data_IF_400935067706
#
_entry.id   IF_400935067706
#
_cell.length_a   1.000
_cell.length_b   1.000
_cell.length_c   1.000
_cell.angle_alpha   90.00
_cell.angle_beta   90.00
_cell.angle_gamma   90.00
#
_symmetry.space_group_name_H-M   'P 1'
#
loop_
_entity.id
_entity.type
_entity.pdbx_description
1 polymer ?
#
# COMPACT_ATOMS: atom_id res chain seq x y z
N UNK A 1 47.75 -15.45 -37.92
CA UNK A 1 48.35 -14.21 -37.90
C UNK A 1 47.07 -13.39 -38.38
N UNK A 2 46.62 -13.17 -39.61
CA UNK A 2 45.58 -11.96 -39.58
C UNK A 2 44.47 -12.18 -39.17
N UNK A 3 44.02 -13.56 -38.53
CA UNK A 3 42.73 -13.31 -37.78
C UNK A 3 43.09 -12.80 -35.89
N UNK A 4 44.09 -13.43 -35.87
CA UNK A 4 44.64 -12.67 -33.97
C UNK A 4 44.58 -11.41 -33.97
N UNK A 5 45.45 -10.64 -35.21
CA UNK A 5 45.34 -9.45 -35.33
C UNK A 5 44.23 -8.56 -34.96
N UNK A 6 42.97 -9.08 -35.89
CA UNK A 6 41.64 -8.86 -35.91
C UNK A 6 41.16 -8.92 -34.77
N UNK A 7 41.07 -10.09 -33.97
CA UNK A 7 40.79 -10.47 -32.62
C UNK A 7 41.52 -9.07 -31.18
N UNK A 8 42.94 -9.43 -31.57
CA UNK A 8 43.33 -8.15 -30.52
C UNK A 8 42.69 -6.85 -30.68
N UNK A 9 42.52 -6.28 -32.03
CA UNK A 9 42.11 -5.14 -32.15
C UNK A 9 40.53 -4.97 -31.91
N UNK A 10 39.68 -5.89 -31.97
CA UNK A 10 38.54 -6.31 -31.06
C UNK A 10 38.16 -6.05 -29.96
N UNK A 11 38.92 -6.93 -29.26
CA UNK A 11 39.16 -7.42 -28.00
C UNK A 11 39.71 -5.18 -27.29
N UNK A 12 40.30 -5.13 -27.46
CA UNK A 12 41.27 -3.99 -27.26
C UNK A 12 40.40 -2.36 -27.56
N UNK A 13 39.52 -2.89 -29.02
CA UNK A 13 38.22 -1.65 -28.84
C UNK A 13 37.17 -1.92 -27.92
N UNK A 14 36.53 -3.18 -27.50
CA UNK A 14 35.33 -3.22 -26.64
C UNK A 14 35.46 -3.10 -25.38
N UNK A 15 37.23 -3.05 -24.99
CA UNK A 15 37.59 -2.89 -23.37
C UNK A 15 37.67 -1.28 -23.47
N UNK A 16 37.83 -0.47 -24.36
CA UNK A 16 38.27 0.57 -24.35
C UNK A 16 36.97 1.58 -24.58
N UNK A 17 36.10 1.11 -25.12
CA UNK A 17 34.66 1.43 -25.03
C UNK A 17 33.77 1.38 -23.81
N UNK A 18 33.86 0.34 -23.39
CA UNK A 18 33.77 -0.29 -22.24
C UNK A 18 34.14 0.76 -20.65
N UNK A 19 35.18 1.07 -20.84
CA UNK A 19 36.36 1.95 -20.06
C UNK A 19 35.57 3.75 -20.35
N UNK A 20 35.55 4.02 -21.42
CA UNK A 20 35.00 5.58 -21.38
C UNK A 20 33.23 5.33 -21.43
N UNK A 21 32.79 4.19 -21.34
CA UNK A 21 31.31 4.24 -21.12
C UNK A 21 31.22 4.16 -19.64
N UNK A 22 32.24 3.72 -19.02
CA UNK A 22 32.24 3.35 -17.49
C UNK A 22 32.83 5.03 -16.83
N UNK A 23 33.58 4.97 -17.61
CA UNK A 23 33.75 6.56 -16.82
C UNK A 23 32.99 7.75 -17.05
N UNK A 24 32.11 7.81 -18.21
CA UNK A 24 30.88 8.74 -18.86
C UNK A 24 29.60 8.38 -17.89
N UNK A 25 29.59 7.03 -17.27
CA UNK A 25 27.71 6.66 -16.78
C UNK A 25 28.47 7.12 -15.54
N UNK A 26 29.80 6.69 -14.67
CA UNK A 26 30.44 7.10 -13.82
C UNK A 26 29.73 8.56 -13.09
N UNK A 27 30.96 9.47 -14.26
CA UNK A 27 30.97 10.80 -13.97
C UNK A 27 29.53 11.43 -14.13
N UNK A 28 28.70 11.05 -14.72
CA UNK A 28 26.86 11.56 -14.77
C UNK A 28 26.40 11.09 -13.77
N UNK A 29 26.50 10.07 -13.07
CA UNK A 29 26.14 9.56 -11.66
C UNK A 29 26.49 10.03 -10.88
N UNK A 30 27.93 10.45 -10.48
CA UNK A 30 28.43 11.51 -9.50
C UNK A 30 27.97 13.09 -9.57
N UNK A 31 27.63 13.29 -11.09
CA UNK A 31 27.09 14.68 -11.00
C UNK A 31 26.19 15.00 -11.43
N UNK A 32 25.20 14.06 -10.59
CA UNK A 32 24.12 14.04 -10.64
C UNK A 32 23.20 14.16 -9.14
N UNK A 33 24.00 13.17 -8.29
CA UNK A 33 24.20 13.03 -7.15
C UNK A 33 24.94 14.47 -6.29
N UNK A 34 25.78 15.03 -7.04
CA UNK A 34 26.08 16.03 -6.42
C UNK A 34 25.47 17.21 -6.77
N UNK A 35 24.70 17.42 -7.76
CA UNK A 35 23.44 18.23 -8.54
C UNK A 35 22.29 17.94 -7.27
N UNK A 36 22.12 17.08 -6.92
CA UNK A 36 20.86 16.91 -6.47
C UNK A 36 21.05 16.82 -4.79
N UNK A 37 22.32 16.50 -4.02
CA UNK A 37 22.83 16.63 -2.29
C UNK A 37 23.17 18.37 -2.42
N UNK A 38 23.88 18.91 -3.48
CA UNK A 38 23.68 20.63 -3.08
C UNK A 38 22.41 21.60 -3.29
N UNK A 39 21.73 20.89 -3.81
CA UNK A 39 20.48 21.69 -3.86
C UNK A 39 19.68 21.51 -2.79
N UNK A 40 19.66 20.33 -1.79
CA UNK A 40 19.21 20.01 -0.85
C UNK A 40 19.42 20.21 0.33
N UNK A 41 21.26 20.33 0.20
CA UNK A 41 21.80 20.87 1.27
C UNK A 41 21.67 22.77 0.98
N UNK A 42 21.61 23.67 0.33
CA UNK A 42 21.32 24.40 0.11
C UNK A 42 19.92 25.29 0.18
N UNK A 43 18.85 24.60 -0.11
CA UNK A 43 16.93 24.49 0.90
C UNK A 43 17.47 24.43 2.15
N UNK A 44 18.34 23.37 2.95
CA UNK A 44 18.73 23.29 4.48
C UNK A 44 19.67 24.37 4.83
N UNK A 45 20.26 25.43 4.34
CA UNK A 45 21.43 26.23 4.77
C UNK A 45 20.75 27.73 4.43
N UNK A 46 19.91 27.94 4.02
CA UNK A 46 19.57 29.43 3.66
C UNK A 46 17.66 29.39 3.97
N UNK A 47 17.23 29.18 5.52
CA UNK A 47 15.81 29.40 5.78
C UNK A 47 15.11 30.41 5.19
N UNK A 48 15.74 31.74 4.82
CA UNK A 48 15.33 33.17 5.01
C UNK A 48 14.03 33.29 3.46
N UNK A 49 13.60 32.42 2.98
CA UNK A 49 12.61 32.41 1.78
C UNK A 49 11.53 31.65 1.85
N UNK A 50 11.62 30.58 2.47
CA UNK A 50 10.33 29.46 2.19
C UNK A 50 9.53 29.07 3.39
N UNK A 51 10.07 29.27 4.41
CA UNK A 51 9.10 29.22 5.85
C UNK A 51 8.47 30.23 6.73
N UNK A 52 7.11 30.62 6.18
CA UNK A 52 6.52 30.63 7.00
C UNK A 52 5.18 29.85 7.77
N UNK A 53 5.99 29.25 8.67
CA UNK A 53 5.69 28.01 9.81
C UNK A 53 6.06 28.89 11.21
N UNK A 54 5.15 29.30 11.63
CA UNK A 54 6.43 29.33 13.64
C UNK A 54 6.33 27.82 14.03
N UNK A 55 7.78 27.43 14.06
CA UNK A 55 7.81 26.22 14.69
C UNK A 55 8.55 26.66 16.19
N UNK A 56 7.69 25.96 17.45
CA UNK A 56 8.20 25.44 18.33
C UNK A 56 9.99 25.21 18.45
N UNK A 57 10.64 26.27 18.78
CA UNK A 57 12.21 26.17 19.14
C UNK A 57 13.04 24.88 19.07
N UNK A 58 13.26 23.88 17.91
CA UNK A 58 13.98 23.05 18.31
C UNK A 58 15.26 23.28 18.31
N UNK A 59 15.16 22.24 19.18
CA UNK A 59 17.09 22.37 19.54
C UNK A 59 18.35 22.41 18.50
N UNK A 60 19.24 23.56 17.85
CA UNK A 60 19.81 23.42 16.88
C UNK A 60 20.42 21.88 16.66
N UNK A 61 20.59 21.25 17.64
CA UNK A 61 21.32 19.99 17.52
C UNK A 61 20.09 19.08 17.02
N UNK A 62 19.13 18.77 17.09
CA UNK A 62 18.08 18.14 16.59
C UNK A 62 18.12 18.25 15.29
N UNK A 63 17.82 19.59 14.50
CA UNK A 63 17.60 20.13 13.58
C UNK A 63 18.50 19.66 12.53
N UNK A 64 20.20 19.74 13.29
CA UNK A 64 21.29 19.16 12.67
C UNK A 64 21.16 17.73 12.35
N UNK A 65 20.53 16.98 12.88
CA UNK A 65 20.56 15.83 13.20
C UNK A 65 19.58 15.20 12.09
N UNK A 66 18.39 15.65 12.07
CA UNK A 66 17.32 15.50 10.83
C UNK A 66 18.06 15.61 9.14
N UNK A 67 18.73 16.90 8.98
CA UNK A 67 19.63 17.25 7.93
C UNK A 67 20.57 16.67 7.75
N UNK A 68 21.60 16.37 8.51
CA UNK A 68 22.62 15.25 8.60
C UNK A 68 21.18 13.92 8.19
N UNK A 69 20.36 13.05 8.35
CA UNK A 69 19.72 11.87 8.03
C UNK A 69 19.07 12.21 6.82
N UNK A 70 18.70 13.53 6.37
CA UNK A 70 18.10 13.40 5.25
C UNK A 70 19.38 13.08 3.87
N UNK A 71 20.36 13.64 4.40
CA UNK A 71 21.72 13.88 3.14
C UNK A 71 21.80 12.37 3.25
N UNK A 72 22.59 11.87 4.22
CA UNK A 72 22.54 10.67 4.54
C UNK A 72 21.84 9.43 3.63
N UNK A 73 20.63 9.71 4.12
CA UNK A 73 19.72 8.46 2.96
C UNK A 73 19.97 8.67 1.49
N UNK A 74 20.02 9.91 0.92
CA UNK A 74 20.12 10.42 -0.53
C UNK A 74 21.64 9.68 -0.95
N UNK A 75 22.29 10.26 -0.07
CA UNK A 75 23.98 9.80 -0.41
C UNK A 75 23.51 7.93 -0.47
N UNK A 76 23.01 7.33 0.72
CA UNK A 76 23.03 6.12 0.46
C UNK A 76 22.34 5.46 -0.92
N UNK A 77 21.05 5.65 -1.25
CA UNK A 77 20.11 5.52 -2.49
C UNK A 77 21.15 5.63 -3.69
N UNK A 78 21.82 6.72 -3.93
CA UNK A 78 23.14 7.17 -4.89
C UNK A 78 24.23 5.78 -5.11
N UNK A 79 24.37 5.08 -3.84
CA UNK A 79 25.55 4.34 -3.39
C UNK A 79 25.08 3.00 -3.84
N UNK A 80 24.05 2.64 -3.52
CA UNK A 80 23.10 1.94 -4.28
C UNK A 80 23.12 1.49 -6.08
N UNK A 81 22.28 2.50 -6.13
CA UNK A 81 22.50 2.56 -7.80
C UNK A 81 23.79 2.49 -8.28
N UNK A 82 24.74 3.37 -7.93
CA UNK A 82 26.15 2.83 -8.74
C UNK A 82 26.62 2.08 -8.75
N UNK A 83 26.52 0.80 -7.32
CA UNK A 83 26.75 -0.04 -7.25
C UNK A 83 26.52 -1.06 -8.54
N UNK A 84 25.10 -1.18 -8.33
CA UNK A 84 24.54 -2.00 -9.32
C UNK A 84 24.36 -1.81 -10.82
N UNK A 85 24.78 -0.55 -11.43
CA UNK A 85 25.13 -0.26 -12.36
C UNK A 85 26.40 -0.15 -12.85
N UNK A 86 27.54 0.05 -12.06
CA UNK A 86 29.17 -0.67 -12.23
C UNK A 86 28.61 -2.37 -12.53
N UNK A 87 27.96 -3.27 -11.90
CA UNK A 87 28.20 -4.41 -12.09
C UNK A 87 27.56 -4.88 -13.41
N UNK A 88 26.13 -4.19 -13.69
CA UNK A 88 25.67 -3.98 -14.82
C UNK A 88 26.57 -3.91 -16.43
N UNK A 89 27.17 -2.84 -16.33
CA UNK A 89 28.56 -2.65 -16.92
C UNK A 89 29.32 -3.77 -17.23
N UNK A 90 29.95 -4.18 -16.00
CA UNK A 90 30.48 -5.17 -15.95
C UNK A 90 30.40 -6.99 -16.76
N UNK A 91 28.94 -7.12 -16.67
CA UNK A 91 28.17 -7.95 -16.99
C UNK A 91 28.33 -7.72 -18.79
N UNK A 92 27.80 -7.04 -18.84
CA UNK A 92 27.41 -6.17 -20.64
C UNK A 92 29.16 -6.27 -20.99
N UNK A 93 30.13 -5.71 -20.69
CA UNK A 93 31.20 -5.76 -21.26
C UNK A 93 32.08 -7.29 -20.79
N UNK A 94 31.81 -8.38 -20.08
CA UNK A 94 31.83 -9.59 -20.06
C UNK A 94 31.52 -10.28 -20.96
N UNK A 95 29.95 -10.20 -21.63
CA UNK A 95 29.16 -10.55 -22.32
C UNK A 95 29.72 -9.96 -23.97
N UNK A 96 30.20 -8.67 -24.10
CA UNK A 96 30.38 -8.24 -25.29
C UNK A 96 32.06 -8.91 -25.99
N UNK A 97 32.99 -9.28 -24.06
CA UNK A 97 34.37 -10.30 -25.11
C UNK A 97 34.14 -11.28 -25.42
N UNK A 98 32.71 -12.09 -24.95
CA UNK A 98 33.08 -13.76 -25.12
C UNK A 98 32.28 -13.72 -26.83
N UNK A 99 31.80 -12.24 -27.43
CA UNK A 99 30.89 -12.55 -28.54
C UNK A 99 31.88 -13.25 -30.16
N UNK A 100 33.19 -12.35 -29.90
CA UNK A 100 33.75 -12.68 -31.17
C UNK A 100 34.04 -14.58 -31.22
N UNK A 101 34.42 -15.51 -30.03
CA UNK A 101 34.27 -16.78 -29.88
C UNK A 101 32.82 -17.59 -29.73
N UNK A 102 32.02 -16.80 -30.13
CA UNK A 102 30.66 -17.85 -29.78
C UNK A 102 30.46 -18.38 -32.13
N UNK A 103 31.15 -17.36 -32.81
CA UNK A 103 31.01 -18.22 -34.12
C UNK A 103 31.81 -19.44 -34.10
N UNK A 104 32.71 -20.26 -33.24
CA UNK A 104 33.29 -21.54 -32.80
C UNK A 104 32.45 -22.45 -32.01
N UNK A 105 31.29 -21.61 -31.56
CA UNK A 105 30.85 -23.14 -31.16
C UNK A 105 29.64 -23.10 -32.13
N UNK A 106 29.41 -25.00 -31.90
CA UNK A 106 27.92 -25.31 -32.58
C UNK A 106 26.86 -24.69 -32.27
N UNK A 107 26.37 -24.35 -33.42
CA UNK A 107 24.72 -23.64 -33.83
C UNK A 107 23.69 -24.21 -32.36
N UNK A 108 23.81 -25.75 -32.15
CA UNK A 108 22.86 -26.36 -31.18
C UNK A 108 23.63 -25.60 -29.63
N UNK A 109 24.67 -25.50 -29.45
CA UNK A 109 25.07 -25.03 -28.02
C UNK A 109 24.49 -23.93 -27.78
N UNK A 110 24.84 -22.79 -29.01
CA UNK A 110 24.40 -21.56 -29.16
C UNK A 110 22.82 -21.31 -28.74
N UNK A 111 21.92 -21.77 -29.59
CA UNK A 111 20.55 -22.02 -29.26
C UNK A 111 20.28 -22.21 -28.28
N UNK A 112 20.47 -23.50 -27.36
CA UNK A 112 20.21 -23.94 -26.11
C UNK A 112 20.85 -22.67 -24.80
N UNK A 113 22.00 -22.25 -25.11
CA UNK A 113 22.41 -21.54 -23.90
C UNK A 113 21.62 -19.92 -24.54
N UNK A 114 21.07 -19.51 -25.44
CA UNK A 114 20.26 -18.68 -25.71
C UNK A 114 19.13 -18.40 -25.21
N UNK A 115 18.08 -19.97 -24.97
CA UNK A 115 16.85 -20.34 -24.64
C UNK A 115 17.30 -20.09 -23.14
N UNK A 116 18.29 -21.11 -22.41
CA UNK A 116 17.96 -21.38 -21.57
C UNK A 116 18.25 -19.97 -20.55
N UNK A 117 19.19 -18.60 -21.11
CA UNK A 117 19.15 -17.85 -20.46
C UNK A 117 18.14 -16.91 -20.67
N UNK A 118 17.49 -16.75 -21.94
CA UNK A 118 16.30 -15.78 -22.25
C UNK A 118 14.90 -16.25 -20.97
N UNK A 119 14.85 -17.39 -21.00
CA UNK A 119 13.91 -18.29 -19.75
C UNK A 119 14.25 -17.70 -18.64
N UNK A 120 15.26 -17.85 -18.03
CA UNK A 120 15.76 -17.16 -16.66
C UNK A 120 15.69 -16.20 -16.92
N UNK A 121 16.30 -15.19 -17.42
CA UNK A 121 15.91 -13.73 -17.62
C UNK A 121 14.59 -13.17 -17.44
N UNK A 122 13.57 -14.05 -18.39
CA UNK A 122 12.48 -13.65 -18.36
C UNK A 122 11.51 -14.21 -17.22
N UNK A 123 12.11 -15.45 -16.26
CA UNK A 123 11.07 -15.44 -15.12
C UNK A 123 11.95 -14.79 -13.75
N UNK A 124 12.80 -14.17 -14.17
CA UNK A 124 13.50 -13.25 -12.64
C UNK A 124 12.72 -11.83 -13.42
N UNK A 125 12.67 -11.85 -14.21
CA UNK A 125 11.85 -10.33 -15.02
C UNK A 125 10.08 -10.13 -14.90
N UNK A 126 9.77 -11.45 -14.48
CA UNK A 126 7.74 -11.55 -14.69
C UNK A 126 7.88 -10.87 -13.22
N UNK A 127 7.92 -10.81 -11.98
CA UNK A 127 7.24 -9.80 -11.43
C UNK A 127 7.31 -8.23 -11.37
N UNK A 128 7.86 -8.05 -12.04
CA UNK A 128 8.44 -6.21 -12.66
C UNK A 128 7.44 -6.00 -13.46
N UNK A 129 7.22 -7.12 -14.58
CA UNK A 129 6.59 -7.21 -16.14
C UNK A 129 4.52 -7.22 -15.42
N UNK A 130 4.61 -7.94 -14.48
CA UNK A 130 3.22 -8.61 -13.96
C UNK A 130 2.39 -7.10 -13.03
N UNK A 131 3.50 -6.41 -12.44
CA UNK A 131 3.44 -5.26 -11.71
C UNK A 131 2.89 -4.05 -12.65
N UNK A 132 3.39 -4.53 -13.32
CA UNK A 132 3.40 -2.94 -14.87
C UNK A 132 2.17 -2.88 -14.98
N UNK A 133 1.78 -4.15 -15.63
CA UNK A 133 1.01 -4.58 -16.53
C UNK A 133 -0.72 -4.47 -16.04
N UNK A 134 -0.43 -4.76 -14.35
CA UNK A 134 -1.83 -4.95 -13.30
C UNK A 134 -1.72 -3.18 -13.31
N UNK A 135 -0.89 -2.39 -13.09
CA UNK A 135 -1.14 -0.96 -12.84
C UNK A 135 -1.41 -0.27 -14.23
N UNK A 136 -1.08 -0.94 -15.19
CA UNK A 136 -2.14 -0.46 -16.53
C UNK A 136 -3.73 -0.72 -16.55
N UNK A 137 -3.49 -1.86 -16.25
CA UNK A 137 -4.90 -2.42 -16.11
C UNK A 137 -5.88 -1.97 -15.39
N UNK A 138 -5.68 -1.52 -13.92
CA UNK A 138 -6.14 -0.77 -13.19
C UNK A 138 -6.45 0.30 -13.29
N UNK A 139 -5.28 1.06 -14.16
CA UNK A 139 -5.62 2.54 -14.37
C UNK A 139 -6.81 2.54 -15.47
N UNK A 140 -6.78 1.72 -16.26
CA UNK A 140 -7.94 1.54 -16.80
C UNK A 140 -9.20 1.03 -16.45
N UNK A 141 -9.25 -0.09 -15.67
CA UNK A 141 -10.90 -1.30 -15.82
C UNK A 141 -11.85 -0.07 -14.99
N UNK A 142 -11.23 1.24 -14.15
CA UNK A 142 -12.04 1.53 -13.29
C UNK A 142 -12.73 1.15 -12.01
N UNK A 143 -11.89 -0.18 -11.97
CA UNK A 143 -12.13 -1.00 -10.86
C UNK A 143 -11.86 -0.10 -9.44
N UNK A 144 -10.73 0.48 -9.69
CA UNK A 144 -10.14 0.96 -8.57
C UNK A 144 -9.54 2.39 -8.94
N UNK A 145 -10.00 3.55 -8.20
CA UNK A 145 -9.52 5.16 -8.59
C UNK A 145 -8.82 5.55 -7.73
N UNK A 146 -7.77 6.68 -7.80
CA UNK A 146 -7.88 7.54 -6.97
C UNK A 146 -8.81 8.08 -6.31
N UNK A 147 -8.73 7.97 -4.85
CA UNK A 147 -9.69 8.95 -4.31
C UNK A 147 -11.05 7.37 -3.50
N UNK A 148 -10.34 6.41 -4.18
CA UNK A 148 -11.76 5.42 -3.42
C UNK A 148 -11.17 5.06 -1.97
N UNK A 149 -12.41 4.44 -1.38
CA UNK A 149 -12.27 4.47 0.15
C UNK A 149 -12.70 2.87 0.01
N UNK A 150 -11.50 1.77 0.69
CA UNK A 150 -11.55 0.27 0.61
C UNK A 150 -11.03 -0.21 1.56
N UNK A 151 -11.44 -1.45 1.76
CA UNK A 151 -11.83 -2.32 2.90
C UNK A 151 -10.84 -3.78 2.52
N UNK A 152 -9.64 -3.81 3.42
CA UNK A 152 -8.47 -5.05 2.66
C UNK A 152 -8.35 -5.28 4.02
N UNK A 153 -8.42 -6.72 4.04
CA UNK A 153 -7.51 -7.65 5.41
C UNK A 153 -7.92 -6.86 6.87
N UNK A 154 -9.12 -6.07 6.72
CA UNK A 154 -9.53 -5.27 8.11
C UNK A 154 -9.03 -4.16 8.11
N UNK A 155 -8.25 -3.81 6.99
CA UNK A 155 -7.84 -2.36 6.94
C UNK A 155 -8.67 -1.13 6.13
N UNK A 156 -9.06 -0.50 6.48
CA UNK A 156 -10.16 0.79 5.90
C UNK A 156 -8.87 1.79 5.77
N UNK A 157 -9.15 2.49 4.30
CA UNK A 157 -8.13 3.78 3.54
C UNK A 157 -8.74 3.91 2.44
N UNK A 158 -8.12 4.62 2.24
CA UNK A 158 -8.40 5.50 0.86
C UNK A 158 -7.41 5.76 0.05
N UNK A 159 -7.40 5.30 -1.46
CA UNK A 159 -6.31 5.58 -2.38
C UNK A 159 -6.11 7.30 -2.79
N UNK A 160 -4.68 6.90 -2.16
CA UNK A 160 -4.33 8.12 -2.35
C UNK A 160 -3.41 8.39 -4.32
N UNK A 161 -2.79 7.33 -3.95
CA UNK A 161 -2.16 7.50 -5.63
C UNK A 161 -1.79 5.66 -5.72
N UNK A 162 -2.18 5.78 -7.45
CA UNK A 162 -1.81 4.70 -8.29
C UNK A 162 -0.70 4.48 -9.19
N UNK A 163 0.67 4.26 -8.65
CA UNK A 163 1.28 4.10 -9.15
C UNK A 163 1.89 3.12 -10.51
N UNK A 164 2.89 3.10 -11.72
CA UNK A 164 2.97 2.07 -12.42
C UNK A 164 3.16 0.22 -11.52
N UNK A 165 3.84 0.40 -10.13
CA UNK A 165 3.94 -0.82 -10.11
C UNK A 165 3.03 -1.55 -9.04
N UNK A 166 2.46 -0.20 -7.85
CA UNK A 166 2.32 -0.33 -7.04
C UNK A 166 1.26 0.83 -6.73
N UNK A 167 0.08 0.38 -5.88
CA UNK A 167 -0.56 1.31 -5.44
C UNK A 167 -0.70 1.49 -3.76
N UNK A 168 -0.77 3.27 -3.59
CA UNK A 168 -0.56 3.67 -2.17
C UNK A 168 -2.02 4.03 -1.68
N UNK A 169 -2.13 3.16 -0.51
CA UNK A 169 -3.81 3.46 0.47
C UNK A 169 -3.08 3.97 1.70
N UNK A 170 -4.04 5.27 2.30
CA UNK A 170 -3.83 6.23 3.27
C UNK A 170 -4.66 5.31 4.39
N UNK A 171 -4.40 4.83 5.01
CA UNK A 171 -4.86 4.36 6.21
C UNK A 171 -5.51 5.65 6.84
N UNK A 172 -6.54 5.26 8.42
CA UNK A 172 -7.32 6.32 8.71
C UNK A 172 -6.36 7.22 10.35
N UNK A 173 -5.09 5.92 10.39
CA UNK A 173 -4.14 6.57 11.31
C UNK A 173 -2.89 7.10 10.51
N UNK A 174 -3.34 7.27 9.41
CA UNK A 174 -2.52 8.33 8.36
C UNK A 174 -0.86 7.46 7.61
N UNK A 175 -0.86 6.17 8.00
CA UNK A 175 0.04 5.00 7.40
C UNK A 175 -0.25 5.37 5.86
N UNK A 176 0.66 5.20 5.35
CA UNK A 176 0.53 5.01 3.97
C UNK A 176 1.21 3.06 4.13
N UNK A 177 0.17 2.23 3.06
CA UNK A 177 0.14 0.89 2.78
C UNK A 177 0.36 0.87 1.04
N UNK A 178 1.79 0.32 1.15
CA UNK A 178 1.95 0.60 -0.39
C UNK A 178 2.20 -1.50 -0.69
N UNK A 179 1.11 -1.18 -1.56
CA UNK A 179 0.78 -2.66 -2.21
C UNK A 179 1.16 -3.17 -4.02
N UNK A 180 1.83 -3.98 -3.78
CA UNK A 180 2.25 -4.24 -5.37
C UNK A 180 0.96 -4.50 -6.45
N UNK A 181 0.91 -3.67 -7.88
CA UNK A 181 -0.66 -3.93 -8.62
C UNK A 181 -0.96 -4.82 -9.19
N UNK A 182 -0.14 -6.11 -9.00
CA UNK A 182 -0.36 -7.65 -8.87
C UNK A 182 -0.99 -7.89 -8.13
N UNK A 183 -0.80 -7.86 -6.73
CA UNK A 183 -1.54 -8.21 -5.46
C UNK A 183 -3.03 -7.10 -5.59
N UNK A 184 -2.95 -6.19 -5.70
CA UNK A 184 -4.39 -5.53 -5.97
C UNK A 184 -5.67 -5.63 -6.80
N UNK A 185 -5.01 -6.37 -7.69
CA UNK A 185 -5.70 -7.03 -9.10
C UNK A 185 -6.15 -8.30 -8.75
N UNK A 186 -5.17 -9.43 -7.94
CA UNK A 186 -5.19 -10.71 -7.52
C UNK A 186 -6.14 -11.19 -6.49
N UNK A 187 -6.18 -10.28 -5.55
CA UNK A 187 -6.38 -10.28 -4.50
C UNK A 187 -8.15 -9.45 -3.66
N UNK A 188 -8.67 -10.28 -3.01
CA UNK A 188 -10.00 -9.84 -2.98
C UNK A 188 -10.23 -8.34 -1.87
N UNK A 189 -10.98 -7.40 -2.71
CA UNK A 189 -10.95 -6.23 -1.20
C UNK A 189 -12.67 -6.14 -1.67
N UNK A 190 -12.79 -5.04 -0.49
CA UNK A 190 -14.52 -4.40 -1.13
C UNK A 190 -14.17 -2.94 -1.49
N UNK A 191 -14.58 -2.27 -2.50
CA UNK A 191 -14.31 -0.96 -2.74
C UNK A 191 -16.13 -0.17 -1.98
N UNK A 192 -16.05 0.57 -1.13
CA UNK A 192 -16.89 1.13 -0.71
C UNK A 192 -17.58 2.37 -1.57
N UNK A 193 -16.90 3.15 -2.11
CA UNK A 193 -17.42 4.23 -3.07
C UNK A 193 -17.04 3.66 -4.41
N UNK A 194 -17.23 2.63 -4.96
CA UNK A 194 -16.71 2.57 -6.76
C UNK A 194 -18.38 3.14 -7.46
N UNK A 195 -19.40 3.07 -7.20
CA UNK A 195 -20.37 3.58 -7.80
C UNK A 195 -21.22 4.59 -7.22
N UNK A 196 -21.45 4.80 -6.01
CA UNK A 196 -22.14 6.08 -4.98
C UNK A 196 -21.22 5.55 -3.59
N UNK A 197 -20.80 6.83 -2.78
CA UNK A 197 -20.63 7.39 -1.88
C UNK A 197 -21.23 6.97 -0.67
N UNK A 198 -22.74 6.69 -0.99
CA UNK A 198 -23.77 6.52 -0.11
C UNK A 198 -23.82 5.08 0.66
N UNK A 199 -23.51 4.93 2.22
CA UNK A 199 -23.51 4.12 2.74
C UNK A 199 -24.47 3.33 3.40
N UNK A 200 -25.00 2.37 3.71
CA UNK A 200 -25.56 1.27 4.77
C UNK A 200 -25.39 0.93 5.81
N UNK A 201 -25.50 1.55 6.82
CA UNK A 201 -24.32 1.79 8.19
C UNK A 201 -25.36 1.06 9.27
N UNK A 202 -25.08 0.54 9.66
CA UNK A 202 -25.58 -0.73 10.77
C UNK A 202 -24.79 -0.78 12.02
N UNK A 203 -25.08 -0.98 13.38
CA UNK A 203 -24.99 -0.93 14.78
C UNK A 203 -25.56 -2.48 14.90
N UNK A 204 -25.18 -3.61 15.52
CA UNK A 204 -25.06 -4.76 15.98
C UNK A 204 -24.82 -4.51 17.37
N UNK A 205 -25.92 -4.87 18.32
CA UNK A 205 -26.09 -4.38 20.27
C UNK A 205 -27.00 -5.68 20.80
N UNK A 206 -26.94 -6.20 21.94
CA UNK A 206 -27.45 -6.88 22.31
C UNK A 206 -28.42 -6.47 23.84
N UNK A 207 -29.50 -6.77 24.20
CA UNK A 207 -30.11 -6.70 25.22
C UNK A 207 -30.91 -7.56 25.85
N UNK A 208 -31.55 -7.05 27.13
CA UNK A 208 -31.83 -8.84 27.90
C UNK A 208 -33.21 -9.03 26.86
N UNK A 209 -33.46 -10.42 27.52
CA UNK A 209 -34.75 -11.11 26.64
C UNK A 209 -35.57 -10.19 27.47
N UNK A 210 -35.31 -10.02 28.93
CA UNK A 210 -36.40 -8.94 29.72
C UNK A 210 -36.57 -7.40 28.99
N UNK A 211 -35.80 -7.30 28.17
CA UNK A 211 -36.67 -6.24 27.27
C UNK A 211 -37.38 -5.64 26.62
N UNK A 212 -37.98 -4.66 26.88
CA UNK A 212 -39.28 -4.92 25.78
C UNK A 212 -38.39 -4.45 24.62
N UNK A 213 -38.80 -5.20 23.65
CA UNK A 213 -38.23 -4.95 21.85
C UNK A 213 -38.59 -3.98 21.11
N UNK A 214 -39.92 -3.37 21.48
CA UNK A 214 -40.98 -2.62 21.07
C UNK A 214 -40.05 -0.87 20.96
N UNK A 215 -40.09 -1.14 22.71
CA UNK A 215 -39.76 0.18 22.80
C UNK A 215 -37.81 0.23 22.59
N UNK A 216 -36.85 -0.85 22.43
CA UNK A 216 -35.94 -0.47 21.88
C UNK A 216 -36.10 -0.62 20.47
N UNK A 217 -36.55 -0.98 20.04
CA UNK A 217 -36.75 -0.31 18.48
C UNK A 217 -36.84 1.09 17.89
N UNK A 218 -38.33 1.67 18.70
CA UNK A 218 -38.34 3.07 18.48
C UNK A 218 -37.60 3.80 19.13
N UNK A 219 -36.38 3.48 20.37
CA UNK A 219 -35.49 3.91 20.82
C UNK A 219 -34.41 3.96 19.74
N UNK A 220 -33.98 2.60 19.12
CA UNK A 220 -32.91 2.81 18.33
C UNK A 220 -33.05 3.41 17.11
N UNK A 221 -34.49 3.63 16.64
CA UNK A 221 -34.68 4.13 15.30
C UNK A 221 -34.61 5.30 15.66
N UNK A 222 -35.30 6.11 16.52
CA UNK A 222 -35.14 7.64 16.73
C UNK A 222 -34.03 8.21 16.88
N UNK A 223 -33.11 7.37 17.73
CA UNK A 223 -31.70 7.84 17.89
C UNK A 223 -30.81 7.88 16.49
N UNK A 224 -31.13 6.94 15.65
CA UNK A 224 -30.32 6.57 13.98
C UNK A 224 -30.78 7.97 13.15
N UNK A 225 -32.04 8.29 13.74
CA UNK A 225 -33.10 9.13 12.76
C UNK A 225 -32.43 10.84 13.05
N UNK A 226 -31.57 10.67 14.35
CA UNK A 226 -31.65 12.11 14.81
C UNK A 226 -29.89 12.46 14.85
N UNK A 227 -29.10 11.83 14.08
CA UNK A 227 -27.98 11.54 13.91
C UNK A 227 -27.64 12.22 13.29
N UNK A 228 -26.31 13.52 13.27
CA UNK A 228 -26.19 14.64 11.61
C UNK A 228 -26.02 13.92 10.69
N UNK A 229 -25.15 12.64 11.08
CA UNK A 229 -24.58 11.64 10.04
C UNK A 229 -25.82 10.70 8.92
N UNK A 230 -26.93 11.07 9.43
CA UNK A 230 -27.75 10.17 9.22
C UNK A 230 -28.42 10.88 7.27
N UNK A 231 -28.45 10.10 6.45
CA UNK A 231 -28.53 10.60 5.35
C UNK A 231 -30.40 10.44 5.21
N UNK A 232 -30.98 10.83 4.61
CA UNK A 232 -32.18 10.65 4.70
C UNK A 232 -32.92 9.99 3.54
N UNK A 233 -32.33 8.90 2.36
CA UNK A 233 -32.62 8.47 1.43
C UNK A 233 -33.61 7.20 1.65
N UNK A 234 -33.81 6.83 3.40
CA UNK A 234 -34.92 6.06 3.82
C UNK A 234 -34.48 6.32 4.83
N UNK A 235 -36.11 6.05 5.96
CA UNK A 235 -35.53 5.92 7.08
C UNK A 235 -34.94 5.04 7.88
N UNK A 236 -34.25 5.13 8.86
CA UNK A 236 -33.29 3.83 9.45
C UNK A 236 -34.62 2.40 9.79
N UNK A 237 -33.89 1.39 10.19
CA UNK A 237 -34.83 -0.22 10.12
C UNK A 237 -34.10 -0.57 11.18
N UNK A 238 -34.88 -1.52 12.20
CA UNK A 238 -34.14 -2.26 13.40
C UNK A 238 -34.69 -3.63 12.85
N UNK A 239 -34.03 -4.48 13.25
CA UNK A 239 -33.90 -6.32 13.27
C UNK A 239 -34.15 -6.98 14.28
N UNK A 240 -34.18 -7.84 14.27
CA UNK A 240 -33.97 -8.94 15.76
C UNK A 240 -33.45 -9.90 14.91
N UNK A 241 -32.02 -10.08 14.85
CA UNK A 241 -30.89 -10.93 13.96
C UNK A 241 -30.94 -12.64 14.07
N UNK A 242 -31.20 -12.58 15.70
CA UNK A 242 -30.83 -13.84 16.24
C UNK A 242 -30.80 -13.53 17.91
N UNK A 243 -31.51 -14.79 18.42
CA UNK A 243 -31.86 -15.01 19.74
C UNK A 243 -30.74 -16.20 20.25
N UNK A 244 -29.44 -15.15 21.19
CA UNK A 244 -28.75 -15.95 21.86
C UNK A 244 -28.87 -16.27 23.21
N UNK A 245 -28.57 -17.40 23.81
CA UNK A 245 -28.67 -17.90 25.05
C UNK A 245 -29.05 -16.96 26.57
N UNK A 246 -28.43 -16.38 26.18
CA UNK A 246 -28.51 -14.80 27.36
C UNK A 246 -29.07 -13.70 26.64
N UNK A 247 -29.30 -13.46 25.61
CA UNK A 247 -29.09 -12.00 25.18
C UNK A 247 -30.73 -12.43 23.29
N UNK A 248 -30.92 -10.92 23.17
CA UNK A 248 -31.37 -10.37 22.20
C UNK A 248 -30.36 -10.27 21.10
N UNK A 249 -29.66 -10.42 20.14
CA UNK A 249 -28.85 -9.55 19.26
C UNK A 249 -29.49 -8.92 18.07
N UNK A 250 -30.06 -7.49 18.22
CA UNK A 250 -30.59 -6.74 17.47
C UNK A 250 -29.47 -5.84 16.09
N UNK A 251 -29.99 -5.45 15.52
CA UNK A 251 -29.60 -4.12 14.57
C UNK A 251 -30.23 -3.18 14.11
N UNK A 252 -29.72 -2.05 14.43
CA UNK A 252 -30.11 -0.67 13.70
C UNK A 252 -29.23 -0.31 12.62
N UNK A 253 -29.88 -0.38 11.81
CA UNK A 253 -29.09 0.46 10.20
C UNK A 253 -29.57 1.71 9.42
N UNK A 254 -28.94 2.41 9.24
CA UNK A 254 -29.52 3.84 8.81
C UNK A 254 -28.19 4.31 7.41
N UNK A 255 -28.81 5.05 6.37
CA UNK A 255 -28.30 5.55 5.39
C UNK A 255 -27.15 6.72 5.70
N UNK A 256 -25.62 6.72 5.31
CA UNK A 256 -24.94 7.98 5.24
C UNK A 256 -24.42 8.36 4.22
N UNK A 257 -24.07 9.61 3.90
CA UNK A 257 -23.25 10.02 2.62
C UNK A 257 -22.05 9.46 1.97
N UNK A 258 -21.22 9.24 3.13
CA UNK A 258 -20.11 8.78 2.78
C UNK A 258 -19.74 7.50 3.63
N UNK A 259 -18.34 6.83 3.52
CA UNK A 259 -18.46 5.46 4.62
C UNK A 259 -17.17 6.29 5.89
N UNK A 260 -16.50 7.75 5.82
CA UNK A 260 -16.52 8.25 6.64
C UNK A 260 -17.83 8.82 7.97
N UNK A 261 -19.29 9.27 6.98
CA UNK A 261 -19.81 9.45 7.76
C UNK A 261 -20.44 8.38 8.17
N UNK A 262 -20.67 6.99 7.62
CA UNK A 262 -20.81 6.13 8.30
C UNK A 262 -20.76 5.42 9.23
N UNK A 263 -19.08 5.68 9.32
CA UNK A 263 -18.37 5.55 10.70
C UNK A 263 -18.93 6.18 11.90
N UNK A 264 -18.86 7.98 11.45
CA UNK A 264 -19.36 8.36 12.73
C UNK A 264 -20.90 8.04 12.90
N UNK A 265 -22.12 7.77 12.14
CA UNK A 265 -23.53 7.81 12.42
C UNK A 265 -23.15 6.51 13.43
N UNK A 266 -22.26 5.09 13.19
CA UNK A 266 -22.42 4.22 14.10
C UNK A 266 -21.98 4.14 15.15
N UNK A 267 -21.17 5.63 15.44
CA UNK A 267 -20.30 5.95 16.91
C UNK A 267 -21.50 6.71 17.60
N UNK A 268 -21.79 7.68 17.06
CA UNK A 268 -23.01 8.89 17.41
C UNK A 268 -24.28 7.65 17.56
N UNK A 269 -24.64 6.66 17.05
CA UNK A 269 -25.92 5.61 17.37
C UNK A 269 -25.29 5.53 18.54
N UNK A 270 -24.20 4.49 18.76
CA UNK A 270 -23.98 3.97 19.90
C UNK A 270 -24.04 4.61 21.51
N UNK A 271 -23.36 6.28 21.58
CA UNK A 271 -23.57 6.70 22.41
C UNK A 271 -24.70 7.08 22.87
N UNK A 272 -25.53 7.42 21.76
CA UNK A 272 -26.59 7.94 21.65
C UNK A 272 -28.15 6.72 22.79
N UNK A 273 -27.33 5.55 22.01
CA UNK A 273 -28.32 4.40 22.66
C UNK A 273 -27.92 4.08 23.65
N UNK A 274 -26.59 3.74 24.03
CA UNK A 274 -26.25 3.65 26.01
C UNK A 274 -27.15 4.53 26.72
N UNK A 275 -27.49 6.05 26.07
CA UNK A 275 -27.37 6.34 27.51
C UNK A 275 -28.91 7.08 27.48
N UNK A 276 -29.84 6.45 26.07
CA UNK A 276 -31.40 6.02 25.99
C UNK A 276 -31.41 5.00 26.89
N UNK A 277 -30.80 3.58 26.74
CA UNK A 277 -31.01 2.55 27.26
C UNK A 277 -30.74 2.76 28.77
N UNK A 278 -29.98 3.56 29.27
CA UNK A 278 -29.60 3.57 30.59
C UNK A 278 -30.70 4.53 31.49
N UNK A 279 -31.24 5.88 30.56
CA UNK A 279 -32.32 6.44 30.82
C UNK A 279 -33.79 5.94 31.04
N UNK A 280 -33.74 5.05 30.21
CA UNK A 280 -35.18 3.98 30.47
C UNK A 280 -35.16 2.57 31.04
N UNK A 281 -34.09 2.46 31.77
CA UNK A 281 -33.80 1.06 32.47
C UNK A 281 -33.27 -0.11 31.71
N UNK A 282 -33.18 0.17 30.15
CA UNK A 282 -33.22 -0.95 29.69
C UNK A 282 -31.73 -1.84 29.65
N UNK A 283 -31.39 -3.05 30.40
CA UNK A 283 -30.36 -3.69 29.95
C UNK A 283 -30.04 -4.27 29.02
N UNK A 284 -28.87 -3.81 28.31
CA UNK A 284 -27.91 -3.94 27.42
C UNK A 284 -27.00 -4.91 27.54
N UNK A 285 -26.92 -5.76 27.10
CA UNK A 285 -25.62 -7.58 27.68
C UNK A 285 -24.52 -6.68 27.50
N UNK A 286 -23.89 -6.53 28.43
CA UNK A 286 -22.19 -6.32 28.37
C UNK A 286 -21.51 -7.58 27.50
N UNK A 287 -21.14 -7.01 26.43
CA UNK A 287 -20.28 -8.41 25.82
C UNK A 287 -18.82 -8.17 26.31
N UNK A 288 -18.75 -9.29 27.38
CA UNK A 288 -17.26 -9.19 28.29
C UNK A 288 -16.54 -9.99 27.22
N UNK A 289 -15.44 -9.44 26.06
CA UNK A 289 -14.69 -9.68 25.39
C UNK A 289 -13.89 -9.93 26.24
N UNK A 290 -13.55 -11.36 26.56
CA UNK A 290 -12.52 -11.96 27.20
C UNK A 290 -11.62 -12.03 26.03
N UNK A 291 -10.11 -10.67 26.45
CA UNK A 291 -9.16 -10.47 25.85
C UNK A 291 -8.28 -12.38 26.39
N UNK A 292 -8.05 -12.84 26.81
CA UNK A 292 -7.37 -14.24 27.36
C UNK A 292 -7.53 -15.32 26.42
N UNK A 293 -8.44 -15.78 25.46
CA UNK A 293 -8.58 -16.50 24.07
C UNK A 293 -7.65 -15.92 22.99
N UNK A 294 -6.21 -16.33 23.61
CA UNK A 294 -5.44 -16.62 22.39
C UNK A 294 -6.11 -17.55 21.19
N UNK A 295 -5.63 -17.08 19.94
CA UNK A 295 -5.50 -18.19 18.72
C UNK A 295 -5.36 -19.09 18.99
N UNK A 296 -6.01 -20.16 19.21
CA UNK A 296 -5.89 -21.74 19.42
C UNK A 296 -6.25 -22.03 17.38
N UNK A 297 -4.84 -21.88 16.79
CA UNK A 297 -5.05 -22.79 15.55
C UNK A 297 -5.82 -24.00 16.20
N UNK A 298 -6.62 -24.68 15.05
CA UNK A 298 -7.41 -25.45 14.87
C UNK A 298 -6.03 -26.65 14.79
N UNK A 299 -6.17 -27.60 16.02
CA UNK A 299 -5.03 -29.06 15.87
C UNK A 299 -5.57 -29.75 15.00
N UNK A 300 -5.31 -30.31 13.92
CA UNK A 300 -5.78 -31.72 13.23
C UNK A 300 -5.42 -33.14 13.93
N UNK A 301 -6.56 -33.31 14.31
CA UNK A 301 -6.31 -34.82 14.91
C UNK A 301 -7.33 -35.39 15.12
N UNK A 302 -7.52 -36.01 13.95
CA UNK A 302 -8.18 -36.88 14.40
C UNK A 302 -8.77 -37.96 13.10
N UNK A 303 -8.24 -38.77 12.28
CA UNK A 303 -7.88 -40.10 12.31
C UNK A 303 -8.76 -40.74 11.04
N UNK A 304 -8.67 -41.21 10.09
CA UNK A 304 -8.48 -42.67 9.12
C UNK A 304 -7.64 -42.42 8.15
#
# INVERSE_FOLDING_TARGET
MFADLNLIGYLGGVTLVAIIVYFWLHSRVTSFKDSRVSRISALVREPETTAAMPTEVLSDKEERQEQRQMIKGVKSRFTIIRRTLIISIIVVWILALILPFIGRLPSTLLSIVIAVSTAVIGIAARPLVENMISGIVISFSKQLRVGDTLMMDSQYGTVEDISITHTKIKTWDWKRYVIPNSRMLNKEFINLTLNDTLLWAYLEFSVSYEADLDEVSEIAIRVARESEHHNEQEPPQFWVMRMDKESVVCWVAAWADSPAEAWNLKSDIAINLIRQFRENGITAHTSYVDFRQGRTFPTDSSAS
#
